data_IF_204720384856
#
_entry.id   IF_204720384856
#
_cell.length_a   1.000
_cell.length_b   1.000
_cell.length_c   1.000
_cell.angle_alpha   90.00
_cell.angle_beta   90.00
_cell.angle_gamma   90.00
#
_symmetry.space_group_name_H-M   'P 1'
#
loop_
_entity.id
_entity.type
_entity.pdbx_description
1 polymer ?
#
# COMPACT_ATOMS: atom_id res chain seq x y z
N UNK A 1 26.87 28.44 -9.45
CA UNK A 1 26.54 27.93 -8.54
C UNK A 1 24.93 27.08 -9.10
N UNK A 2 24.87 26.20 -10.02
CA UNK A 2 23.59 25.65 -11.09
C UNK A 2 22.73 25.26 -10.04
N UNK A 3 21.39 25.74 -10.48
CA UNK A 3 20.56 25.35 -10.17
C UNK A 3 19.85 23.99 -10.37
N UNK A 4 19.71 23.68 -9.75
CA UNK A 4 18.96 22.20 -9.93
C UNK A 4 17.74 21.99 -10.36
N UNK A 5 17.20 22.26 -11.65
CA UNK A 5 15.80 22.54 -12.11
C UNK A 5 15.13 21.22 -11.20
N UNK A 6 14.33 21.58 -10.26
CA UNK A 6 13.12 20.34 -9.54
C UNK A 6 12.13 20.16 -10.61
N UNK A 7 11.80 19.65 -11.36
CA UNK A 7 10.54 19.60 -11.79
C UNK A 7 9.58 18.58 -10.78
N UNK A 8 8.74 19.10 -10.90
CA UNK A 8 7.35 18.20 -9.58
C UNK A 8 6.05 18.03 -10.74
N UNK A 9 5.61 16.83 -10.26
CA UNK A 9 4.45 16.40 -11.24
C UNK A 9 3.70 15.51 -10.33
N UNK A 10 2.45 16.20 -9.97
CA UNK A 10 1.30 15.33 -9.11
C UNK A 10 0.29 14.77 -10.31
N UNK A 11 -0.12 13.97 -9.90
CA UNK A 11 -1.15 12.62 -10.52
C UNK A 11 -1.12 11.75 -10.32
N UNK A 12 -2.79 10.98 -10.65
CA UNK A 12 -3.20 9.68 -10.85
C UNK A 12 -2.63 8.95 -11.28
N UNK A 13 -1.88 8.07 -10.66
CA UNK A 13 -1.50 6.42 -11.61
C UNK A 13 -2.53 5.77 -12.69
N UNK A 14 -2.45 5.54 -13.23
CA UNK A 14 -2.85 4.03 -13.89
C UNK A 14 -2.40 3.11 -14.17
N UNK A 15 -2.68 1.57 -14.16
CA UNK A 15 -1.86 0.93 -14.47
C UNK A 15 -1.12 0.37 -15.88
N UNK A 16 -0.11 0.17 -16.02
CA UNK A 16 0.39 -0.05 -17.10
C UNK A 16 1.05 1.55 -18.23
N UNK A 17 0.28 2.28 -17.62
CA UNK A 17 0.69 3.57 -18.15
C UNK A 17 2.14 4.45 -17.82
N UNK A 18 3.02 4.86 -18.69
CA UNK A 18 4.02 5.45 -18.49
C UNK A 18 4.05 7.13 -18.13
N UNK A 19 4.57 7.82 -17.03
CA UNK A 19 4.69 9.01 -16.80
C UNK A 19 5.87 9.83 -16.21
N UNK A 20 6.39 10.99 -17.31
CA UNK A 20 7.27 11.48 -16.94
C UNK A 20 7.31 12.77 -17.74
N UNK A 21 8.79 13.41 -17.91
CA UNK A 21 8.42 14.37 -18.96
C UNK A 21 9.42 13.94 -20.05
N UNK A 22 8.30 14.55 -21.27
CA UNK A 22 8.92 14.03 -22.76
C UNK A 22 9.83 14.98 -22.91
N UNK A 23 9.93 15.66 -22.41
CA UNK A 23 11.59 16.85 -23.09
C UNK A 23 12.25 17.01 -21.41
N UNK A 24 12.34 15.54 -20.80
CA UNK A 24 13.52 16.07 -20.15
C UNK A 24 14.81 15.85 -19.78
N UNK A 25 15.39 15.06 -21.10
CA UNK A 25 16.57 15.27 -21.80
C UNK A 25 16.82 14.93 -23.16
N UNK A 26 17.52 17.14 -23.63
CA UNK A 26 18.19 16.45 -24.93
C UNK A 26 19.02 16.76 -24.56
N UNK A 27 20.01 17.21 -23.64
CA UNK A 27 21.20 18.54 -23.48
C UNK A 27 22.37 16.96 -23.48
N UNK A 28 23.47 17.16 -23.84
CA UNK A 28 24.56 16.31 -23.69
C UNK A 28 25.39 16.59 -22.85
N UNK A 29 24.55 17.88 -21.75
CA UNK A 29 25.57 18.41 -20.65
C UNK A 29 25.09 17.54 -19.54
N UNK A 30 24.27 16.61 -19.81
CA UNK A 30 23.64 15.45 -19.13
C UNK A 30 24.30 14.10 -18.62
N UNK A 31 25.39 14.01 -19.62
CA UNK A 31 26.12 12.76 -19.38
C UNK A 31 27.39 13.21 -19.00
N UNK A 32 28.00 12.53 -17.28
CA UNK A 32 29.51 13.22 -17.45
C UNK A 32 30.17 11.54 -17.35
N UNK A 33 31.30 12.16 -18.87
CA UNK A 33 31.74 10.72 -18.98
C UNK A 33 31.07 9.34 -19.34
N UNK A 34 30.23 9.90 -20.16
CA UNK A 34 28.80 8.96 -21.17
C UNK A 34 28.34 8.30 -19.80
N UNK A 35 28.47 8.53 -18.87
CA UNK A 35 27.06 7.97 -17.70
C UNK A 35 26.37 9.57 -17.46
N UNK A 36 24.82 9.07 -17.53
CA UNK A 36 23.58 10.00 -16.81
C UNK A 36 22.63 9.38 -15.76
N UNK A 37 23.23 10.44 -14.42
CA UNK A 37 22.68 10.35 -13.02
C UNK A 37 21.43 10.25 -13.26
N UNK A 38 19.98 9.47 -12.78
CA UNK A 38 19.00 10.72 -12.58
C UNK A 38 18.28 10.08 -11.01
N UNK A 39 17.93 11.04 -10.07
CA UNK A 39 17.38 11.11 -9.28
C UNK A 39 16.22 11.10 -9.16
N UNK A 40 15.48 10.02 -8.51
CA UNK A 40 13.56 10.76 -9.03
C UNK A 40 13.03 10.15 -7.87
N UNK A 41 12.40 11.07 -7.17
CA UNK A 41 12.00 11.48 -5.66
C UNK A 41 10.02 11.45 -6.20
N UNK A 42 9.44 10.38 -5.55
CA UNK A 42 8.55 9.84 -5.18
C UNK A 42 7.56 10.32 -4.11
N UNK A 43 6.33 10.91 -4.07
CA UNK A 43 5.83 11.36 -2.96
C UNK A 43 3.80 10.33 -3.12
N UNK A 44 4.30 9.46 -2.40
CA UNK A 44 2.96 8.95 -2.62
C UNK A 44 1.45 9.27 -1.62
N UNK A 45 0.53 9.66 -2.00
CA UNK A 45 -0.58 10.25 -1.19
C UNK A 45 -1.77 9.23 -1.35
N UNK A 46 -2.14 8.88 -0.17
CA UNK A 46 -2.93 7.83 0.29
C UNK A 46 -4.17 9.01 0.12
N UNK A 47 -5.69 8.65 -0.40
CA UNK A 47 -7.11 9.58 -0.02
C UNK A 47 -7.47 8.02 0.09
N UNK A 48 -7.74 8.21 1.84
CA UNK A 48 -8.86 7.40 2.45
C UNK A 48 -10.02 8.56 2.34
N UNK A 49 -11.36 8.26 1.19
CA UNK A 49 -12.21 8.79 1.47
C UNK A 49 -12.93 8.34 3.13
N UNK A 50 -13.18 9.56 3.28
CA UNK A 50 -14.15 9.35 4.41
C UNK A 50 -15.36 8.60 4.04
N UNK A 51 -15.54 7.28 4.44
CA UNK A 51 -16.76 6.40 4.71
C UNK A 51 -17.58 6.72 5.19
N UNK A 52 -18.42 7.89 4.82
CA UNK A 52 -19.20 7.89 5.54
C UNK A 52 -19.58 7.36 6.91
N UNK A 53 -19.59 7.70 8.60
CA UNK A 53 -19.50 6.70 9.66
C UNK A 53 -20.75 5.58 9.23
N UNK A 54 -20.32 4.70 8.87
CA UNK A 54 -20.73 3.01 9.37
C UNK A 54 -20.67 3.31 10.50
N UNK A 55 -22.16 3.62 11.70
CA UNK A 55 -21.95 3.07 12.69
C UNK A 55 -21.24 1.89 12.57
N UNK A 56 -20.18 1.81 13.40
CA UNK A 56 -19.08 0.75 13.43
C UNK A 56 -19.91 0.08 14.55
N UNK A 57 -20.80 -0.80 14.24
CA UNK A 57 -21.92 -1.51 15.40
C UNK A 57 -20.94 -1.99 16.18
N UNK A 58 -21.00 -1.67 17.30
CA UNK A 58 -19.91 -1.51 18.41
C UNK A 58 -19.63 -3.09 18.46
N UNK A 59 -20.42 -3.64 18.12
CA UNK A 59 -20.16 -5.08 18.56
C UNK A 59 -18.98 -5.45 17.73
N UNK A 60 -18.75 -5.38 16.47
CA UNK A 60 -17.19 -5.75 15.32
C UNK A 60 -16.23 -5.37 16.22
N UNK A 61 -15.85 -4.09 16.62
CA UNK A 61 -14.74 -3.54 17.21
C UNK A 61 -14.88 -4.16 18.14
N UNK A 62 -15.55 -4.74 19.10
CA UNK A 62 -15.89 -5.45 20.34
C UNK A 62 -14.82 -6.61 20.29
N UNK A 63 -15.46 -7.25 19.03
CA UNK A 63 -15.06 -8.64 18.81
C UNK A 63 -13.33 -9.26 18.67
N UNK A 64 -13.21 -7.88 18.02
CA UNK A 64 -11.62 -7.92 17.80
C UNK A 64 -10.83 -7.69 19.75
N UNK A 65 -11.63 -7.08 20.16
CA UNK A 65 -10.86 -7.38 21.85
C UNK A 65 -11.46 -8.10 22.54
N UNK A 66 -12.45 -8.88 22.15
CA UNK A 66 -13.05 -9.97 23.36
C UNK A 66 -12.31 -11.35 22.48
N UNK A 67 -12.22 -12.00 23.50
CA UNK A 67 -11.56 -13.62 22.99
C UNK A 67 -12.76 -14.86 22.66
N UNK A 68 -14.16 -14.06 22.50
CA UNK A 68 -15.26 -14.77 22.11
C UNK A 68 -15.38 -15.08 20.69
N UNK A 69 -15.38 -16.49 20.48
CA UNK A 69 -15.44 -16.98 18.43
C UNK A 69 -14.55 -16.47 17.84
N UNK A 70 -13.09 -16.76 18.17
CA UNK A 70 -11.61 -16.64 17.80
C UNK A 70 -11.50 -17.89 17.57
N UNK A 71 -11.54 -17.99 15.74
CA UNK A 71 -11.66 -19.73 15.24
C UNK A 71 -10.21 -19.76 14.26
N UNK A 72 -9.21 -18.65 14.97
CA UNK A 72 -7.99 -18.67 13.77
C UNK A 72 -6.87 -17.98 15.26
N UNK A 73 -5.35 -18.76 15.11
CA UNK A 73 -4.32 -18.28 15.50
C UNK A 73 -3.67 -17.94 14.36
N UNK A 74 -2.84 -17.11 14.70
CA UNK A 74 -2.02 -16.64 14.17
C UNK A 74 -0.56 -16.15 14.79
N UNK A 75 0.51 -17.50 14.47
CA UNK A 75 1.51 -17.40 15.27
C UNK A 75 2.85 -16.60 14.44
N UNK A 76 3.48 -15.21 15.73
CA UNK A 76 4.58 -14.60 14.91
C UNK A 76 5.58 -14.55 16.26
N UNK A 77 6.46 -15.33 15.32
CA UNK A 77 7.91 -15.81 16.29
C UNK A 77 7.50 -16.01 17.45
N UNK A 78 7.69 -15.63 18.65
CA UNK A 78 7.40 -16.30 20.00
C UNK A 78 5.92 -15.94 20.73
N UNK A 79 4.95 -15.92 19.43
CA UNK A 79 3.92 -15.10 20.04
C UNK A 79 2.40 -15.33 19.76
N UNK A 80 1.55 -15.59 20.09
CA UNK A 80 -0.09 -16.35 19.45
C UNK A 80 -0.85 -14.76 19.26
N UNK A 81 -1.60 -14.67 18.12
CA UNK A 81 -2.52 -14.22 18.03
C UNK A 81 -3.98 -14.96 18.05
N UNK A 82 -4.42 -14.76 18.51
CA UNK A 82 -6.32 -15.30 18.61
C UNK A 82 -7.12 -13.80 17.33
N UNK A 83 -7.78 -14.34 16.44
CA UNK A 83 -8.26 -13.82 15.64
C UNK A 83 -9.56 -14.94 14.68
N UNK A 84 -10.50 -13.89 14.53
CA UNK A 84 -11.78 -14.28 13.45
C UNK A 84 -11.31 -14.56 11.81
N UNK A 85 -11.44 -15.71 11.07
CA UNK A 85 -11.08 -16.00 9.72
C UNK A 85 -12.05 -14.91 8.87
N UNK A 86 -12.84 -14.63 9.51
CA UNK A 86 -14.01 -13.75 8.74
C UNK A 86 -13.72 -12.07 8.29
N UNK A 87 -13.05 -11.77 10.02
CA UNK A 87 -12.36 -10.48 9.79
C UNK A 87 -11.43 -10.02 8.91
N UNK A 88 -9.97 -11.39 9.17
CA UNK A 88 -9.28 -11.44 8.71
C UNK A 88 -9.53 -11.24 7.01
N UNK A 89 -10.61 -12.17 6.69
CA UNK A 89 -10.80 -12.52 5.04
C UNK A 89 -11.40 -11.05 4.42
N UNK A 90 -12.21 -10.23 5.25
CA UNK A 90 -12.88 -8.75 5.00
C UNK A 90 -11.85 -7.85 4.68
N UNK A 91 -10.59 -8.07 5.78
CA UNK A 91 -9.69 -6.95 5.97
C UNK A 91 -8.58 -7.37 4.82
N UNK A 92 -8.42 -8.77 4.41
CA UNK A 92 -7.37 -8.79 3.44
C UNK A 92 -7.21 -10.43 2.21
N UNK A 93 -7.40 -9.72 0.71
CA UNK A 93 -7.60 -10.64 -0.22
C UNK A 93 -6.47 -11.88 -0.28
N UNK A 94 -5.33 -11.54 0.72
CA UNK A 94 -4.38 -12.87 1.26
C UNK A 94 -4.61 -13.81 2.22
N UNK A 95 -5.54 -13.52 3.11
CA UNK A 95 -6.20 -14.03 4.07
C UNK A 95 -7.17 -15.06 3.07
N UNK A 96 -8.15 -14.03 2.53
CA UNK A 96 -8.92 -14.87 1.60
C UNK A 96 -8.68 -16.26 0.80
N UNK A 97 -7.50 -16.08 0.07
CA UNK A 97 -6.64 -17.38 -0.24
C UNK A 97 -6.08 -17.67 0.16
N UNK A 98 -5.93 -17.61 1.44
CA UNK A 98 -5.07 -18.31 2.42
C UNK A 98 -5.85 -19.31 3.28
N UNK A 99 -7.32 -19.00 3.80
CA UNK A 99 -8.02 -19.44 4.52
C UNK A 99 -9.04 -20.26 3.28
N UNK A 100 -9.12 -20.21 2.19
CA UNK A 100 -10.18 -21.00 0.81
C UNK A 100 -9.41 -22.23 1.20
N UNK A 101 -8.22 -22.63 1.04
CA UNK A 101 -7.14 -23.29 0.44
C UNK A 101 -7.31 -24.44 1.71
N UNK A 102 -8.09 -24.23 3.01
CA UNK A 102 -7.83 -25.17 4.21
C UNK A 102 -9.66 -25.68 4.01
N UNK A 103 -9.97 -25.23 3.26
CA UNK A 103 -10.92 -26.42 3.19
C UNK A 103 -11.51 -27.15 2.12
N UNK A 104 -10.60 -28.12 2.90
CA UNK A 104 -11.29 -29.37 2.00
C UNK A 104 -11.08 -30.54 3.07
#
# INVERSE_FOLDING_TARGET
MNSIDTLKFDRTFEKLKGYGFPEFGKKSELFVNGVMTVDVKLKIKFISENVEDFEQVPHAVALLEDEKFKDFTISVEDREIKAHKCVLAMASPVFVAMLESYTN
#
